data_IF_386072317242
#
_entry.id   IF_386072317242
#
_cell.length_a   1.000
_cell.length_b   1.000
_cell.length_c   1.000
_cell.angle_alpha   90.00
_cell.angle_beta   90.00
_cell.angle_gamma   90.00
#
_symmetry.space_group_name_H-M   'P 1'
#
loop_
_entity.id
_entity.type
_entity.pdbx_description
1 polymer ?
#
# COMPACT_ATOMS: atom_id res chain seq x y z
N UNK A 1 -122.98 20.18 12.33
CA UNK A 1 -122.67 18.33 11.59
C UNK A 1 -122.02 18.56 10.37
N UNK A 2 -122.17 19.63 9.71
CA UNK A 2 -122.26 19.53 7.67
C UNK A 2 -120.27 20.37 8.00
N UNK A 3 -120.10 20.98 9.01
CA UNK A 3 -118.57 21.29 8.85
C UNK A 3 -117.35 20.74 8.73
N UNK A 4 -117.75 19.82 9.95
CA UNK A 4 -116.58 18.97 10.29
C UNK A 4 -116.52 17.74 10.14
N UNK A 5 -117.70 17.23 8.92
CA UNK A 5 -117.45 16.28 8.06
C UNK A 5 -116.37 16.52 6.91
N UNK A 6 -117.19 17.73 6.37
CA UNK A 6 -116.02 18.85 5.26
C UNK A 6 -115.01 18.41 5.83
N UNK A 7 -114.62 19.16 6.90
CA UNK A 7 -112.99 19.24 7.63
C UNK A 7 -112.33 18.12 7.48
N UNK A 8 -112.83 17.04 7.81
CA UNK A 8 -112.60 15.38 7.88
C UNK A 8 -112.14 15.11 6.45
N UNK A 9 -113.12 14.91 5.97
CA UNK A 9 -112.79 14.52 4.34
C UNK A 9 -111.63 15.42 3.74
N UNK A 10 -111.60 16.35 4.03
CA UNK A 10 -110.39 17.48 3.34
C UNK A 10 -109.07 16.86 3.84
N UNK A 11 -109.17 16.67 5.07
CA UNK A 11 -108.11 16.35 6.37
C UNK A 11 -107.36 14.66 5.70
N UNK A 12 -108.58 14.36 5.25
CA UNK A 12 -107.95 12.72 4.36
C UNK A 12 -107.76 12.73 3.37
N UNK A 13 -107.85 13.39 2.28
CA UNK A 13 -107.73 13.72 1.20
C UNK A 13 -106.28 14.19 1.16
N UNK A 14 -105.77 15.66 2.12
CA UNK A 14 -104.41 15.76 2.01
C UNK A 14 -103.32 14.87 3.13
N UNK A 15 -103.74 13.71 3.96
CA UNK A 15 -103.05 12.88 4.17
C UNK A 15 -103.06 11.99 3.14
N UNK A 16 -103.49 11.61 2.33
CA UNK A 16 -103.72 10.45 1.16
C UNK A 16 -102.79 11.18 -0.01
N UNK A 17 -102.74 12.46 -0.22
CA UNK A 17 -101.54 13.37 -0.90
C UNK A 17 -100.36 12.88 0.35
N UNK A 18 -100.35 12.78 1.10
CA UNK A 18 -98.91 13.03 1.95
C UNK A 18 -98.12 11.87 2.13
N UNK A 19 -98.95 10.42 2.27
CA UNK A 19 -98.54 9.15 1.82
C UNK A 19 -97.92 8.71 0.76
N UNK A 20 -98.55 9.42 -0.35
CA UNK A 20 -98.48 8.61 -1.77
C UNK A 20 -97.11 9.76 -2.01
N UNK A 21 -96.71 11.17 -1.67
CA UNK A 21 -95.85 11.90 -1.37
C UNK A 21 -94.07 11.24 -0.80
N UNK A 22 -94.76 10.57 0.21
CA UNK A 22 -93.43 10.54 1.23
C UNK A 22 -92.47 9.82 1.20
N UNK A 23 -92.19 8.70 0.05
CA UNK A 23 -91.09 8.09 -0.57
C UNK A 23 -90.59 8.82 -1.45
N UNK A 24 -91.13 9.68 -2.32
CA UNK A 24 -90.50 10.87 -3.25
C UNK A 24 -89.36 11.93 -2.29
N UNK A 25 -90.29 12.41 -1.49
CA UNK A 25 -89.40 13.48 -0.45
C UNK A 25 -88.75 12.64 0.43
N UNK A 26 -89.05 11.50 0.63
CA UNK A 26 -88.21 11.05 1.39
C UNK A 26 -86.44 10.56 1.00
N UNK A 27 -86.79 10.01 -0.65
CA UNK A 27 -85.30 10.08 -0.95
C UNK A 27 -84.94 10.72 -1.40
N UNK A 28 -85.80 11.96 -2.14
CA UNK A 28 -84.93 13.28 -2.27
C UNK A 28 -84.17 14.04 -1.11
N UNK A 29 -84.52 14.13 -0.15
CA UNK A 29 -84.26 14.21 1.20
C UNK A 29 -82.74 13.57 1.31
N UNK A 30 -82.80 11.99 1.27
CA UNK A 30 -81.40 11.20 1.24
C UNK A 30 -80.54 11.53 0.55
N UNK A 31 -80.76 11.55 -0.49
CA UNK A 31 -80.17 12.22 -1.63
C UNK A 31 -79.46 13.40 -1.58
N UNK A 32 -80.21 14.82 -0.88
CA UNK A 32 -79.65 15.99 -0.75
C UNK A 32 -78.63 15.76 0.66
N UNK A 33 -78.65 15.11 1.29
CA UNK A 33 -78.43 14.81 2.45
C UNK A 33 -77.26 13.86 2.44
N UNK A 34 -76.71 12.89 1.97
CA UNK A 34 -75.99 12.03 1.39
C UNK A 34 -74.59 13.04 1.03
N UNK A 35 -75.26 13.95 0.00
CA UNK A 35 -74.78 15.18 -1.10
C UNK A 35 -73.91 15.37 -0.24
N UNK A 36 -74.41 16.69 1.23
CA UNK A 36 -74.05 17.24 1.88
C UNK A 36 -73.03 16.94 3.00
N UNK A 37 -73.13 15.65 3.54
CA UNK A 37 -72.20 14.64 3.99
C UNK A 37 -71.54 14.98 3.30
N UNK A 38 -71.25 14.59 1.79
CA UNK A 38 -69.85 13.50 0.97
C UNK A 38 -69.15 15.07 0.83
N UNK A 39 -69.85 16.62 1.12
CA UNK A 39 -68.99 17.31 0.45
C UNK A 39 -68.50 17.98 1.98
N UNK A 40 -69.06 17.87 2.83
CA UNK A 40 -68.28 17.97 4.34
C UNK A 40 -67.02 17.44 4.30
N UNK A 41 -67.17 15.86 4.50
CA UNK A 41 -66.25 15.21 4.50
C UNK A 41 -64.74 15.22 3.46
N UNK A 42 -65.48 15.80 1.72
CA UNK A 42 -64.40 15.64 1.25
C UNK A 42 -63.44 17.12 1.69
N UNK A 43 -64.09 18.13 1.88
CA UNK A 43 -64.00 19.45 2.45
C UNK A 43 -63.25 18.93 3.95
N UNK A 44 -62.98 18.09 4.62
CA UNK A 44 -62.34 18.00 6.01
C UNK A 44 -60.94 17.32 5.28
N UNK A 45 -60.97 16.33 4.69
CA UNK A 45 -59.67 15.45 4.05
C UNK A 45 -58.88 16.58 3.42
N UNK A 46 -59.67 17.46 1.88
CA UNK A 46 -58.75 18.19 2.21
C UNK A 46 -58.16 19.15 2.62
N UNK A 47 -58.49 19.66 3.44
CA UNK A 47 -57.93 20.64 4.98
C UNK A 47 -56.91 19.68 5.55
N UNK A 48 -56.83 18.23 5.53
CA UNK A 48 -56.11 17.32 6.22
C UNK A 48 -54.89 17.34 5.73
N UNK A 49 -55.21 17.01 4.36
CA UNK A 49 -53.88 17.09 3.07
C UNK A 49 -53.19 18.35 3.38
N UNK A 50 -53.70 19.25 3.15
CA UNK A 50 -52.75 20.44 3.22
C UNK A 50 -52.18 20.60 4.61
N UNK A 51 -52.75 20.53 5.55
CA UNK A 51 -51.63 20.53 6.94
C UNK A 51 -50.66 19.44 6.95
N UNK A 52 -51.15 18.29 7.01
CA UNK A 52 -49.84 16.84 6.69
C UNK A 52 -48.50 17.68 5.52
N UNK A 53 -49.24 18.26 4.35
CA UNK A 53 -47.96 18.94 3.40
C UNK A 53 -47.31 19.96 4.01
N UNK A 54 -47.94 20.60 4.90
CA UNK A 54 -47.07 21.73 5.12
C UNK A 54 -46.23 21.30 6.44
N UNK A 55 -46.68 20.50 7.08
CA UNK A 55 -45.95 20.10 8.21
C UNK A 55 -44.77 19.00 7.82
N UNK A 56 -45.04 18.37 6.67
CA UNK A 56 -44.22 17.36 5.99
C UNK A 56 -42.81 18.23 5.00
N UNK A 57 -43.26 19.53 4.45
CA UNK A 57 -42.22 20.50 4.14
C UNK A 57 -41.37 20.90 5.32
N UNK A 58 -42.17 21.54 6.24
CA UNK A 58 -41.26 21.45 7.56
C UNK A 58 -40.17 21.32 7.58
N UNK A 59 -40.57 19.98 7.92
CA UNK A 59 -39.55 18.53 8.41
C UNK A 59 -38.95 18.13 7.70
N UNK A 60 -39.05 18.18 6.41
CA UNK A 60 -37.70 18.31 4.91
C UNK A 60 -36.94 19.08 4.76
N UNK A 61 -37.46 20.26 4.96
CA UNK A 61 -36.89 21.36 4.94
C UNK A 61 -35.83 21.60 6.50
N UNK A 62 -36.22 21.15 7.56
CA UNK A 62 -35.15 20.82 9.06
C UNK A 62 -34.46 20.22 8.78
N UNK A 63 -34.19 18.72 8.10
CA UNK A 63 -33.65 17.81 8.26
C UNK A 63 -32.39 18.40 7.30
N UNK A 64 -32.79 18.83 6.14
CA UNK A 64 -31.74 19.48 5.13
C UNK A 64 -30.81 20.48 5.52
N UNK A 65 -31.59 21.25 6.41
CA UNK A 65 -30.56 22.50 7.32
C UNK A 65 -29.86 21.83 8.19
N UNK A 66 -30.42 20.61 8.78
CA UNK A 66 -29.53 19.93 9.87
C UNK A 66 -28.19 18.79 9.36
N UNK A 67 -28.58 18.12 8.01
CA UNK A 67 -27.63 17.59 7.07
C UNK A 67 -26.45 18.72 6.97
N UNK A 68 -26.82 19.50 6.21
CA UNK A 68 -25.98 20.66 5.73
C UNK A 68 -25.31 21.44 7.28
N UNK A 69 -25.56 22.00 8.40
CA UNK A 69 -25.16 22.29 9.78
C UNK A 69 -23.62 21.12 9.83
N UNK A 70 -24.13 19.97 9.98
CA UNK A 70 -23.60 18.64 10.36
C UNK A 70 -22.34 18.28 9.44
N UNK A 71 -22.38 18.42 8.23
CA UNK A 71 -21.48 18.65 6.86
C UNK A 71 -20.26 19.88 7.28
N UNK A 72 -20.82 21.50 7.33
CA UNK A 72 -19.87 22.07 7.92
C UNK A 72 -19.03 22.07 8.94
N UNK A 73 -19.87 21.69 10.03
CA UNK A 73 -18.66 21.27 11.33
C UNK A 73 -18.11 20.13 11.20
N UNK A 74 -18.13 18.92 10.21
CA UNK A 74 -17.40 18.05 9.82
C UNK A 74 -16.20 18.72 9.25
N UNK A 75 -16.50 19.27 8.16
CA UNK A 75 -15.58 19.60 7.20
C UNK A 75 -14.73 20.94 8.34
N UNK A 76 -14.92 21.73 9.03
CA UNK A 76 -14.57 22.45 9.75
C UNK A 76 -13.74 21.86 10.75
N UNK A 77 -13.81 20.54 11.32
CA UNK A 77 -13.47 19.93 12.25
C UNK A 77 -12.16 19.31 11.59
N UNK A 78 -12.45 18.81 10.51
CA UNK A 78 -11.48 17.81 9.71
C UNK A 78 -10.38 19.29 8.89
N UNK A 79 -10.68 19.85 8.78
CA UNK A 79 -9.86 21.18 7.97
C UNK A 79 -8.63 21.61 9.55
N UNK A 80 -9.47 21.80 10.82
CA UNK A 80 -9.00 22.26 11.42
C UNK A 80 -7.62 20.79 12.16
N UNK A 81 -8.40 19.72 12.27
CA UNK A 81 -7.46 18.49 12.79
C UNK A 81 -5.98 18.34 11.40
N UNK A 82 -6.38 18.49 10.45
CA UNK A 82 -5.40 18.36 9.37
C UNK A 82 -4.15 19.40 9.50
N UNK A 83 -4.70 21.14 9.46
CA UNK A 83 -3.70 21.63 10.08
C UNK A 83 -2.70 21.51 11.12
N UNK A 84 -3.58 20.59 12.56
CA UNK A 84 -2.55 20.85 13.64
C UNK A 84 -1.74 19.34 13.61
N UNK A 85 -2.38 18.28 13.02
CA UNK A 85 -1.36 17.30 12.65
C UNK A 85 -0.37 17.73 11.52
N UNK A 86 -0.51 18.72 10.43
CA UNK A 86 0.76 18.92 9.88
C UNK A 86 1.83 19.72 10.48
N UNK A 87 1.18 20.81 12.04
CA UNK A 87 2.25 21.53 12.37
C UNK A 87 3.33 20.06 13.73
N UNK A 88 2.18 19.15 14.31
CA UNK A 88 2.75 18.32 14.51
C UNK A 88 3.99 17.50 14.21
N UNK A 89 3.63 17.18 13.08
CA UNK A 89 4.76 16.56 11.80
C UNK A 89 5.69 17.50 12.22
N UNK A 90 5.99 18.56 11.52
CA UNK A 90 7.01 19.87 11.26
C UNK A 90 7.97 19.74 12.50
N UNK A 91 7.33 19.78 14.30
CA UNK A 91 7.91 19.96 15.33
C UNK A 91 8.40 18.58 15.40
N UNK A 92 7.84 17.53 15.31
CA UNK A 92 8.42 16.12 15.41
C UNK A 92 9.50 15.72 14.97
N UNK A 93 9.68 15.94 13.40
CA UNK A 93 10.60 15.77 12.13
C UNK A 93 11.74 16.84 12.93
N UNK A 94 11.44 17.67 13.21
CA UNK A 94 12.74 18.76 13.59
C UNK A 94 13.32 18.04 14.67
N UNK A 95 12.90 17.89 16.38
CA UNK A 95 13.09 17.17 17.27
C UNK A 95 13.76 15.53 17.01
N UNK A 96 13.19 14.97 16.26
CA UNK A 96 13.90 13.13 15.75
C UNK A 96 15.34 13.93 15.43
N UNK A 97 15.46 15.03 14.12
CA UNK A 97 16.69 15.37 13.24
C UNK A 97 17.56 15.42 14.61
N UNK A 98 17.29 16.42 15.51
CA UNK A 98 18.13 16.98 16.28
C UNK A 98 18.21 15.37 17.61
N UNK A 99 17.38 14.96 17.85
CA UNK A 99 18.06 13.49 18.78
C UNK A 99 18.75 12.57 18.16
N UNK A 100 18.46 12.24 16.99
CA UNK A 100 19.24 11.62 16.33
C UNK A 100 20.68 11.74 16.00
N UNK A 101 21.21 13.50 15.84
CA UNK A 101 22.26 13.84 15.96
C UNK A 101 22.86 13.92 17.19
N UNK A 102 22.31 14.02 18.35
CA UNK A 102 23.20 14.17 19.83
C UNK A 102 22.98 13.03 20.02
N UNK A 103 22.39 12.26 19.77
CA UNK A 103 21.99 11.17 21.19
C UNK A 103 22.92 9.34 20.12
N UNK A 104 22.32 9.56 18.66
CA UNK A 104 22.22 8.43 18.07
C UNK A 104 23.65 8.18 17.29
N UNK A 105 23.79 9.72 16.41
CA UNK A 105 24.97 9.02 15.47
C UNK A 105 25.95 10.53 15.99
N UNK A 106 26.72 9.41 16.35
CA UNK A 106 28.61 10.22 16.35
C UNK A 106 28.98 10.21 14.76
N UNK A 107 28.45 10.96 13.97
CA UNK A 107 29.42 11.41 12.66
C UNK A 107 30.95 11.47 12.24
N UNK A 108 31.33 12.22 13.39
CA UNK A 108 32.44 12.09 13.67
C UNK A 108 33.74 10.88 13.79
N UNK A 109 33.26 9.91 15.15
CA UNK A 109 34.02 9.02 15.15
C UNK A 109 33.37 7.88 14.20
N UNK A 110 32.39 7.63 13.53
CA UNK A 110 32.31 6.85 12.54
C UNK A 110 32.98 7.47 11.43
N UNK A 111 32.98 8.28 11.09
CA UNK A 111 34.36 8.76 10.17
C UNK A 111 35.91 8.88 10.17
N UNK A 112 35.97 8.68 11.16
CA UNK A 112 37.52 8.59 11.51
C UNK A 112 37.57 6.82 11.57
N UNK A 113 36.74 5.90 12.32
CA UNK A 113 36.21 4.60 12.37
C UNK A 113 36.85 4.05 11.01
N UNK A 114 36.21 4.40 9.81
CA UNK A 114 36.25 4.41 8.48
C UNK A 114 37.64 4.49 8.00
N UNK A 115 38.06 5.56 8.19
CA UNK A 115 39.51 6.18 7.36
C UNK A 115 40.34 5.35 7.99
N UNK A 116 40.51 4.77 9.72
CA UNK A 116 41.16 3.66 9.80
C UNK A 116 41.40 2.36 9.19
N UNK A 117 40.22 2.14 8.85
CA UNK A 117 39.80 0.72 8.72
C UNK A 117 40.07 0.77 7.27
N UNK A 118 40.35 1.62 6.29
CA UNK A 118 40.49 1.64 4.41
C UNK A 118 42.05 1.88 4.52
N UNK A 119 42.99 2.39 5.48
CA UNK A 119 44.26 2.10 5.68
C UNK A 119 45.12 1.31 6.03
N UNK A 120 43.83 0.34 7.38
CA UNK A 120 44.62 -1.11 7.68
C UNK A 120 43.93 -2.06 6.56
N UNK A 121 43.09 -1.79 6.10
CA UNK A 121 42.75 -2.99 4.54
C UNK A 121 43.93 -2.96 3.39
N UNK A 122 44.39 -1.20 3.50
CA UNK A 122 45.06 -1.45 2.52
C UNK A 122 46.57 -1.86 2.97
N UNK A 123 46.94 -1.53 4.04
CA UNK A 123 48.33 -2.23 4.94
C UNK A 123 48.06 -3.92 4.40
N UNK A 124 46.86 -4.15 5.13
CA UNK A 124 47.12 -5.79 4.65
C UNK A 124 47.10 -6.29 3.49
N UNK A 125 46.21 -5.66 2.45
CA UNK A 125 46.43 -6.18 1.20
C UNK A 125 47.71 -5.97 0.74
N UNK A 126 49.06 -5.34 1.13
CA UNK A 126 49.78 -5.02 0.70
C UNK A 126 50.93 -6.06 0.84
N UNK A 127 50.90 -6.59 2.43
CA UNK A 127 51.62 -7.56 3.00
C UNK A 127 51.08 -8.85 2.50
N UNK A 128 49.90 -9.10 2.02
CA UNK A 128 49.40 -10.47 1.31
C UNK A 128 49.77 -10.45 0.44
N UNK A 129 50.17 -9.01 -0.41
CA UNK A 129 50.98 -8.98 -1.88
C UNK A 129 52.45 -9.61 -1.81
N UNK A 130 53.35 -9.02 -0.75
CA UNK A 130 54.36 -9.55 -0.47
C UNK A 130 54.79 -10.81 0.22
N UNK A 131 53.36 -11.23 0.82
CA UNK A 131 53.77 -12.56 1.55
C UNK A 131 53.46 -13.55 -0.10
N UNK A 132 52.91 -13.26 -0.93
CA UNK A 132 52.45 -14.41 -2.04
C UNK A 132 53.51 -13.98 -3.17
N UNK A 133 54.45 -12.73 -3.36
CA UNK A 133 55.57 -12.73 -4.15
C UNK A 133 56.71 -13.64 -3.48
N UNK A 134 56.83 -13.45 -2.17
CA UNK A 134 57.95 -14.69 -1.20
C UNK A 134 57.27 -16.04 -1.17
N UNK A 135 56.52 -16.41 -1.78
CA UNK A 135 56.15 -17.55 -1.66
C UNK A 135 56.17 -18.33 -2.84
N UNK A 136 55.71 -17.44 -3.98
CA UNK A 136 56.08 -17.70 -5.56
C UNK A 136 57.96 -17.81 -5.44
N UNK A 137 58.44 -16.80 -4.97
CA UNK A 137 59.91 -16.79 -5.46
C UNK A 137 60.68 -18.35 -4.71
N UNK A 138 60.32 -18.49 -3.55
CA UNK A 138 60.44 -19.71 -2.45
C UNK A 138 60.33 -21.09 -3.87
N UNK A 139 58.95 -21.20 -4.18
CA UNK A 139 58.35 -22.12 -5.08
C UNK A 139 59.21 -22.22 -6.02
N UNK A 140 59.97 -21.40 -6.91
CA UNK A 140 60.57 -20.96 -8.09
C UNK A 140 62.09 -22.07 -8.06
N UNK A 141 62.50 -21.09 -6.79
CA UNK A 141 64.08 -21.73 -6.04
C UNK A 141 64.13 -22.84 -6.14
N UNK A 142 63.12 -23.58 -5.21
CA UNK A 142 62.66 -25.13 -5.06
C UNK A 142 62.57 -25.66 -6.01
N UNK A 143 61.64 -25.20 -7.15
CA UNK A 143 61.42 -26.04 -8.83
C UNK A 143 63.28 -26.01 -9.21
N UNK A 144 63.79 -24.76 -9.10
CA UNK A 144 65.20 -24.80 -10.18
C UNK A 144 66.40 -25.62 -9.35
N UNK A 145 66.04 -25.82 -7.84
CA UNK A 145 66.90 -26.88 -6.97
C UNK A 145 66.61 -28.13 -7.59
N UNK A 146 65.01 -28.47 -7.77
CA UNK A 146 64.79 -29.70 -7.96
C UNK A 146 65.42 -30.11 -9.70
N UNK A 147 65.17 -29.51 -10.54
CA UNK A 147 65.94 -29.36 -12.07
C UNK A 147 67.17 -29.64 -11.65
N UNK A 148 68.02 -28.85 -10.78
CA UNK A 148 69.35 -28.91 -11.20
C UNK A 148 69.69 -30.61 -9.97
N UNK A 149 68.95 -30.76 -9.42
CA UNK A 149 69.34 -32.23 -8.71
C UNK A 149 68.89 -33.03 -9.88
N UNK A 150 67.98 -32.88 -10.39
CA UNK A 150 67.56 -34.30 -11.50
C UNK A 150 68.79 -33.34 -12.84
N UNK A 151 69.21 -32.57 -13.06
CA UNK A 151 69.84 -32.89 -14.48
C UNK A 151 71.53 -33.42 -13.75
N UNK A 152 72.14 -32.92 -12.10
CA UNK A 152 73.02 -33.75 -12.11
C UNK A 152 72.94 -35.11 -11.38
N UNK A 153 71.38 -35.81 -11.30
CA UNK A 153 71.26 -37.27 -11.32
C UNK A 153 71.53 -37.36 -12.73
N UNK A 154 70.99 -37.00 -14.02
CA UNK A 154 71.11 -37.50 -14.89
C UNK A 154 72.56 -37.52 -15.51
N UNK A 155 72.58 -36.69 -15.20
CA UNK A 155 74.70 -36.33 -15.89
C UNK A 155 74.96 -37.54 -14.85
N UNK A 156 75.40 -37.89 -13.61
CA UNK A 156 76.01 -38.56 -12.98
C UNK A 156 75.72 -39.98 -13.55
N UNK A 157 74.43 -40.37 -13.90
CA UNK A 157 73.42 -41.77 -14.57
C UNK A 157 73.93 -41.50 -15.74
N UNK A 158 74.36 -40.68 -16.59
CA UNK A 158 74.28 -40.83 -18.59
C UNK A 158 76.23 -40.57 -18.50
N UNK A 159 77.02 -40.32 -17.59
CA UNK A 159 78.33 -40.14 -17.69
C UNK A 159 79.47 -40.95 -18.22
N UNK A 160 79.21 -42.38 -18.23
CA UNK A 160 80.35 -42.96 -19.47
C UNK A 160 79.54 -43.09 -20.89
N UNK A 161 78.66 -42.22 -21.32
CA UNK A 161 77.97 -41.71 -22.50
C UNK A 161 78.87 -40.57 -23.10
N UNK A 162 79.55 -39.81 -22.03
CA UNK A 162 80.58 -38.53 -22.52
C UNK A 162 81.38 -38.88 -22.05
N UNK A 163 82.62 -38.32 -23.07
CA UNK A 163 84.38 -38.42 -22.82
C UNK A 163 84.95 -37.48 -21.25
N UNK A 164 85.01 -37.48 -20.12
CA UNK A 164 85.21 -36.81 -19.62
C UNK A 164 86.79 -36.44 -19.31
N UNK A 165 87.50 -35.54 -18.93
CA UNK A 165 88.85 -34.90 -18.73
C UNK A 165 90.20 -36.38 -18.94
N UNK A 166 89.32 -37.18 -17.51
CA UNK A 166 89.80 -38.41 -17.17
C UNK A 166 90.03 -39.90 -17.26
N UNK A 167 88.55 -39.85 -18.06
CA UNK A 167 88.27 -40.98 -18.66
C UNK A 167 87.21 -41.16 -20.17
N UNK A 168 87.56 -41.62 -21.34
CA UNK A 168 87.38 -41.47 -22.30
C UNK A 168 85.78 -42.23 -22.07
N UNK A 169 84.26 -41.69 -22.80
CA UNK A 169 83.53 -42.10 -22.96
C UNK A 169 83.56 -43.38 -23.75
N UNK A 170 82.32 -44.05 -23.36
CA UNK A 170 82.24 -45.69 -24.43
C UNK A 170 82.20 -45.45 -26.01
N UNK A 171 81.68 -44.33 -26.43
CA UNK A 171 81.95 -43.83 -27.84
C UNK A 171 83.04 -43.02 -28.26
N UNK A 172 83.83 -43.02 -27.57
CA UNK A 172 85.40 -42.78 -27.91
C UNK A 172 86.41 -43.74 -27.86
N UNK A 173 86.13 -44.65 -28.48
CA UNK A 173 87.19 -45.85 -28.99
C UNK A 173 88.96 -45.27 -28.87
N UNK A 174 89.64 -45.92 -27.82
CA UNK A 174 90.92 -45.70 -27.75
C UNK A 174 92.04 -45.98 -29.00
N UNK A 175 91.33 -46.37 -30.40
CA UNK A 175 91.88 -46.33 -31.46
C UNK A 175 91.95 -45.15 -32.55
N UNK A 176 90.95 -44.62 -31.85
CA UNK A 176 90.73 -43.77 -33.12
C UNK A 176 91.73 -41.90 -32.30
N UNK A 177 92.54 -41.66 -33.47
CA UNK A 177 93.22 -40.59 -33.68
C UNK A 177 92.71 -39.04 -32.78
N UNK A 178 91.61 -38.93 -33.41
CA UNK A 178 91.11 -37.63 -33.08
C UNK A 178 89.69 -38.15 -32.87
N UNK A 179 88.94 -37.13 -31.30
CA UNK A 179 87.11 -37.50 -31.22
C UNK A 179 86.32 -37.09 -32.34
N UNK A 180 85.12 -37.65 -32.23
CA UNK A 180 84.49 -37.67 -33.14
C UNK A 180 83.57 -36.63 -32.90
N UNK A 181 83.20 -35.97 -34.21
CA UNK A 181 82.70 -34.56 -34.71
C UNK A 181 80.83 -34.46 -33.44
N UNK A 182 80.12 -35.13 -33.07
CA UNK A 182 79.52 -35.32 -32.22
C UNK A 182 79.59 -34.85 -30.55
N UNK A 183 81.20 -35.40 -30.50
CA UNK A 183 81.67 -34.91 -28.95
C UNK A 183 82.52 -33.75 -28.74
N UNK A 184 82.18 -32.77 -29.27
CA UNK A 184 82.74 -31.56 -29.30
C UNK A 184 81.81 -30.51 -28.56
#
# INVERSE_FOLDING_TARGET
DGNAAQTHSKMAALMSIAEVNREREHGAAVTIQSWFRGCKIRAHIRFLHKTAVVIQKHWRGYLGRNCFRNTVKRAYFIMKMNFYSEMAVRIQKRWHGYYSRKYIHDYCAMKKYFRGLCMKNQIIRKELEEYAETKERERKKKAQEKEERRKHYEAQKMHYLLSTDQIPGIYNSPYRAVPDKMEA
#
